data_IF_297049668322
#
_entry.id   IF_297049668322
#
_cell.length_a   1.000
_cell.length_b   1.000
_cell.length_c   1.000
_cell.angle_alpha   90.00
_cell.angle_beta   90.00
_cell.angle_gamma   90.00
#
_symmetry.space_group_name_H-M   'P 1'
#
loop_
_entity.id
_entity.type
_entity.pdbx_description
1 polymer ?
#
# COMPACT_ATOMS: atom_id res chain seq x y z
N UNK A 1 -19.51 3.83 -33.44
CA UNK A 1 -19.17 3.54 -32.31
C UNK A 1 -17.43 3.70 -31.98
N UNK A 2 -16.97 5.09 -31.83
CA UNK A 2 -15.23 5.15 -32.01
C UNK A 2 -15.06 4.78 -30.12
N UNK A 3 -14.04 4.19 -30.20
CA UNK A 3 -13.12 3.74 -28.85
C UNK A 3 -12.93 4.78 -28.51
N UNK A 4 -13.08 4.80 -26.54
CA UNK A 4 -12.70 5.50 -25.96
C UNK A 4 -10.89 6.02 -25.74
N UNK A 5 -11.20 7.49 -26.12
CA UNK A 5 -9.17 7.81 -25.89
C UNK A 5 -9.28 7.86 -24.57
N UNK A 6 -8.36 6.81 -24.21
CA UNK A 6 -7.64 6.60 -23.35
C UNK A 6 -6.14 7.92 -23.38
N UNK A 7 -6.18 8.84 -21.88
CA UNK A 7 -5.31 10.13 -21.82
C UNK A 7 -3.88 9.27 -21.87
N UNK A 8 -3.16 9.56 -23.18
CA UNK A 8 -1.70 9.44 -23.32
C UNK A 8 -1.34 10.37 -22.62
N UNK A 9 -0.33 10.25 -21.89
CA UNK A 9 0.67 10.89 -20.77
C UNK A 9 1.69 10.59 -22.15
N UNK A 10 2.22 12.12 -22.60
CA UNK A 10 3.39 11.78 -23.37
C UNK A 10 4.53 12.06 -22.76
N UNK A 11 5.69 10.99 -22.43
CA UNK A 11 6.98 11.36 -22.20
C UNK A 11 8.01 12.28 -23.01
N UNK A 12 8.37 13.38 -22.69
CA UNK A 12 8.89 14.36 -23.67
C UNK A 12 10.41 14.43 -22.77
N UNK A 13 11.42 13.74 -22.50
CA UNK A 13 12.69 14.53 -22.45
C UNK A 13 13.26 15.96 -23.53
N UNK A 14 12.37 17.02 -22.63
CA UNK A 14 12.83 18.08 -23.44
C UNK A 14 14.54 17.94 -22.68
N UNK A 15 15.33 17.62 -23.96
CA UNK A 15 16.74 17.94 -23.93
C UNK A 15 16.90 19.33 -23.61
N UNK A 16 17.10 20.00 -22.09
CA UNK A 16 17.45 21.43 -21.46
C UNK A 16 18.75 21.51 -22.30
N UNK A 17 18.20 22.66 -22.61
CA UNK A 17 19.57 23.54 -22.93
C UNK A 17 20.65 24.19 -22.08
N UNK A 18 20.58 23.69 -20.40
CA UNK A 18 21.12 23.89 -19.72
C UNK A 18 21.65 22.22 -18.98
N UNK A 19 22.96 22.43 -18.72
CA UNK A 19 23.98 21.21 -18.15
C UNK A 19 22.91 20.99 -16.73
N UNK A 20 22.38 19.73 -17.15
CA UNK A 20 21.37 18.97 -16.24
C UNK A 20 20.35 18.26 -15.93
N UNK A 21 20.28 17.25 -15.48
CA UNK A 21 18.97 16.34 -15.29
C UNK A 21 17.53 17.13 -15.42
N UNK A 22 16.70 16.71 -15.98
CA UNK A 22 15.20 17.64 -15.60
C UNK A 22 14.34 15.91 -16.27
N UNK A 23 13.30 15.82 -15.01
CA UNK A 23 12.14 15.33 -15.77
C UNK A 23 11.05 15.92 -14.88
N UNK A 24 10.13 15.35 -16.20
CA UNK A 24 8.53 16.58 -16.41
C UNK A 24 7.55 15.23 -16.79
N UNK A 25 6.09 15.41 -15.36
CA UNK A 25 5.53 14.98 -16.04
C UNK A 25 4.14 16.09 -16.40
N UNK A 26 3.78 15.66 -16.81
CA UNK A 26 2.75 16.82 -17.98
C UNK A 26 1.47 16.19 -18.48
N UNK A 27 0.09 16.98 -18.23
CA UNK A 27 -0.98 16.31 -18.61
C UNK A 27 -1.00 16.84 -20.69
N UNK A 28 -1.23 15.97 -21.29
CA UNK A 28 -1.38 16.57 -22.53
C UNK A 28 -2.89 16.07 -22.96
N UNK A 29 -3.64 17.36 -23.02
CA UNK A 29 -4.60 18.22 -23.94
C UNK A 29 -5.86 17.74 -23.42
N UNK A 30 -7.06 18.54 -23.09
CA UNK A 30 -8.13 18.74 -23.87
C UNK A 30 -9.29 17.45 -23.90
N UNK A 31 -9.37 16.94 -22.33
CA UNK A 31 -10.52 17.02 -21.74
C UNK A 31 -10.67 16.39 -19.77
N UNK A 32 -9.42 17.14 -19.73
CA UNK A 32 -9.10 17.35 -17.83
C UNK A 32 -8.84 15.87 -17.54
N UNK A 33 -7.40 16.25 -17.05
CA UNK A 33 -6.82 15.30 -16.29
C UNK A 33 -8.14 15.13 -15.29
N UNK A 34 -8.97 14.05 -14.75
CA UNK A 34 -9.49 13.94 -13.64
C UNK A 34 -9.37 14.53 -12.26
N UNK A 35 -7.87 15.30 -12.04
CA UNK A 35 -7.90 15.84 -10.69
C UNK A 35 -8.12 17.12 -11.19
N UNK A 36 -8.54 18.15 -10.64
CA UNK A 36 -9.07 19.30 -10.70
C UNK A 36 -7.80 20.07 -10.40
N UNK A 37 -6.87 20.45 -11.87
CA UNK A 37 -5.77 21.57 -11.83
C UNK A 37 -4.72 21.38 -11.43
N UNK A 38 -3.91 19.93 -11.24
CA UNK A 38 -2.20 19.83 -11.53
C UNK A 38 -2.32 19.70 -12.75
N UNK A 39 -1.04 20.37 -13.34
CA UNK A 39 -0.87 20.98 -14.66
C UNK A 39 0.29 20.20 -15.17
N UNK A 40 1.53 20.33 -14.11
CA UNK A 40 2.89 19.49 -14.01
C UNK A 40 3.32 19.49 -13.21
N UNK A 41 4.61 18.13 -13.20
CA UNK A 41 5.47 18.44 -12.06
C UNK A 41 6.67 17.97 -12.43
N UNK A 42 7.71 18.82 -12.23
CA UNK A 42 9.14 18.82 -12.82
C UNK A 42 9.77 18.36 -10.98
N UNK A 43 11.28 17.58 -11.52
CA UNK A 43 12.34 17.31 -10.90
C UNK A 43 13.26 18.96 -11.88
N UNK A 44 14.53 19.14 -11.34
CA UNK A 44 15.14 20.12 -12.32
C UNK A 44 16.21 20.02 -11.36
N UNK A 45 17.52 19.72 -11.68
CA UNK A 45 18.74 18.65 -11.20
C UNK A 45 19.60 20.34 -10.82
N UNK A 46 19.94 20.71 -9.28
CA UNK A 46 20.54 21.60 -9.30
C UNK A 46 22.25 21.53 -9.72
N UNK A 47 22.33 23.08 -10.57
CA UNK A 47 23.50 23.15 -11.50
C UNK A 47 25.02 22.86 -10.63
N UNK A 48 24.50 23.06 -9.77
CA UNK A 48 26.39 22.85 -8.30
C UNK A 48 25.70 21.90 -7.55
N UNK A 49 24.69 20.96 -7.42
CA UNK A 49 24.56 19.97 -6.66
C UNK A 49 24.09 18.56 -7.46
N UNK A 50 24.97 17.81 -8.14
CA UNK A 50 24.42 17.02 -9.01
C UNK A 50 23.34 15.71 -8.59
N UNK A 51 22.95 15.85 -7.04
CA UNK A 51 22.25 15.17 -6.26
C UNK A 51 20.94 15.61 -5.90
N UNK A 52 21.08 16.74 -5.97
CA UNK A 52 19.79 17.62 -5.13
C UNK A 52 18.95 18.02 -6.98
N UNK A 53 17.87 18.04 -6.13
CA UNK A 53 16.89 18.61 -7.54
C UNK A 53 15.60 19.70 -6.48
N UNK A 54 15.10 20.22 -7.88
CA UNK A 54 14.26 21.40 -7.04
C UNK A 54 13.02 21.17 -7.62
N UNK A 55 12.32 20.11 -6.85
CA UNK A 55 10.69 19.79 -7.41
C UNK A 55 9.78 20.67 -7.20
N UNK A 56 9.16 20.83 -8.56
CA UNK A 56 8.37 21.67 -9.12
C UNK A 56 6.69 21.35 -9.29
N UNK A 57 5.66 21.82 -8.22
CA UNK A 57 4.34 21.26 -8.86
C UNK A 57 3.92 22.39 -9.34
N UNK A 58 3.38 22.13 -10.33
CA UNK A 58 2.36 23.24 -10.98
C UNK A 58 0.87 23.08 -10.91
N UNK A 59 0.02 24.19 -10.53
CA UNK A 59 -1.54 23.94 -10.43
C UNK A 59 -2.55 25.15 -11.48
N UNK A 60 -3.14 24.61 -11.88
CA UNK A 60 -3.83 25.77 -12.88
C UNK A 60 -5.19 25.49 -11.94
N UNK A 61 -5.45 26.76 -11.64
CA UNK A 61 -6.36 27.12 -10.14
C UNK A 61 -7.14 28.11 -10.36
N UNK A 62 -8.32 28.58 -10.33
CA UNK A 62 -9.06 29.64 -10.89
C UNK A 62 -8.90 30.42 -9.41
N UNK A 63 -8.27 32.15 -10.09
CA UNK A 63 -7.82 33.20 -9.06
C UNK A 63 -8.80 33.23 -7.42
N UNK A 64 -9.98 32.96 -7.73
CA UNK A 64 -11.19 32.82 -6.35
C UNK A 64 -10.59 31.64 -5.44
N UNK A 65 -10.14 30.39 -5.82
CA UNK A 65 -9.69 29.51 -4.94
C UNK A 65 -7.81 29.53 -4.41
N UNK A 66 -7.47 29.78 -5.50
CA UNK A 66 -5.56 29.83 -5.67
C UNK A 66 -5.28 29.95 -4.27
N UNK A 67 -5.24 30.78 -3.33
CA UNK A 67 -5.04 31.17 -1.90
C UNK A 67 -5.11 29.91 -0.89
N UNK A 68 -6.37 29.36 -0.62
CA UNK A 68 -6.82 28.09 -0.13
C UNK A 68 -6.12 27.05 -0.85
N UNK A 69 -6.34 26.76 -2.16
CA UNK A 69 -5.47 25.49 -2.81
C UNK A 69 -3.75 25.55 -2.33
N UNK A 70 -3.28 26.88 -2.34
CA UNK A 70 -2.02 27.17 -2.17
C UNK A 70 -1.65 26.74 -0.83
N UNK A 71 -2.17 27.10 0.06
CA UNK A 71 -2.59 26.63 2.03
C UNK A 71 -3.05 25.26 1.52
N UNK A 72 -3.39 24.62 0.97
CA UNK A 72 -3.65 23.27 1.29
C UNK A 72 -2.39 22.39 0.50
N UNK A 73 -1.49 22.85 -0.40
CA UNK A 73 -0.48 21.93 -0.49
C UNK A 73 0.69 22.23 0.06
N UNK A 74 0.81 23.90 0.68
CA UNK A 74 1.98 24.12 1.63
C UNK A 74 2.00 23.29 2.89
N UNK A 75 0.33 23.03 3.30
CA UNK A 75 0.25 22.66 4.81
C UNK A 75 0.42 20.78 4.64
N UNK A 76 -0.09 20.22 3.48
CA UNK A 76 0.45 18.94 2.85
C UNK A 76 1.79 18.65 3.10
N UNK A 77 2.58 19.64 2.22
CA UNK A 77 4.04 19.41 1.88
C UNK A 77 4.69 19.31 3.51
N UNK A 78 4.31 20.25 4.15
CA UNK A 78 4.81 20.45 5.24
C UNK A 78 4.71 19.48 6.49
N UNK A 79 3.34 18.95 6.24
CA UNK A 79 2.94 18.10 7.31
C UNK A 79 2.87 16.44 7.28
N UNK A 80 2.35 15.96 6.15
CA UNK A 80 2.92 14.62 5.66
C UNK A 80 4.35 14.63 4.53
N UNK A 81 4.52 15.86 3.85
CA UNK A 81 6.02 15.35 3.46
C UNK A 81 6.84 15.96 4.63
N UNK A 82 7.19 16.36 5.81
CA UNK A 82 7.95 17.06 6.37
C UNK A 82 9.07 17.93 5.51
N UNK A 83 8.39 18.35 4.45
CA UNK A 83 9.54 19.61 3.89
C UNK A 83 8.83 21.44 3.79
N UNK A 84 9.87 22.02 3.71
CA UNK A 84 9.27 23.71 3.36
C UNK A 84 8.89 23.27 1.87
N UNK A 85 8.12 24.36 1.92
CA UNK A 85 8.12 24.12 -0.06
C UNK A 85 7.65 25.99 -0.41
N UNK A 86 8.35 26.79 -1.24
CA UNK A 86 7.88 28.16 -1.37
C UNK A 86 7.20 28.06 -2.30
N UNK A 87 5.91 28.91 -2.34
CA UNK A 87 5.20 29.29 -3.22
C UNK A 87 5.94 30.11 -4.46
N UNK A 88 5.37 30.27 -5.65
CA UNK A 88 5.67 31.43 -6.42
C UNK A 88 4.20 31.18 -7.41
N UNK A 89 3.70 32.45 -7.48
CA UNK A 89 1.96 32.84 -7.97
C UNK A 89 2.35 33.78 -9.72
N UNK A 90 2.22 33.07 -10.44
CA UNK A 90 2.39 34.12 -11.44
C UNK A 90 1.13 35.09 -12.04
N UNK A 91 1.25 36.39 -10.88
CA UNK A 91 0.34 37.17 -10.78
C UNK A 91 -0.93 37.15 -11.55
N UNK A 92 -1.53 37.99 -12.76
CA UNK A 92 -2.94 37.55 -13.10
C UNK A 92 -3.39 36.21 -13.88
N UNK A 93 -2.47 35.25 -13.86
CA UNK A 93 -3.06 34.34 -14.79
C UNK A 93 -3.61 33.08 -13.27
N UNK A 94 -4.38 32.13 -14.42
CA UNK A 94 -5.20 30.92 -13.18
C UNK A 94 -4.24 30.07 -12.83
N UNK A 95 -3.05 30.55 -12.31
CA UNK A 95 -1.90 29.16 -11.30
C UNK A 95 -0.95 29.86 -10.97
N UNK A 96 -0.43 28.45 -10.11
CA UNK A 96 0.59 28.71 -9.10
C UNK A 96 1.53 27.68 -9.37
N UNK A 97 2.59 27.79 -8.50
CA UNK A 97 3.59 26.98 -8.24
C UNK A 97 3.94 26.90 -7.06
N UNK A 98 4.50 25.36 -6.76
CA UNK A 98 5.48 25.37 -5.49
C UNK A 98 6.01 24.53 -5.47
N UNK A 99 7.00 25.18 -4.83
CA UNK A 99 8.97 24.31 -5.51
C UNK A 99 9.50 24.01 -4.29
N UNK A 100 9.84 23.01 -4.31
CA UNK A 100 10.51 22.31 -3.00
C UNK A 100 12.07 22.05 -3.16
N UNK A 101 12.71 22.78 -2.46
CA UNK A 101 14.64 22.93 -3.01
C UNK A 101 15.12 21.43 -2.54
N UNK A 102 16.42 21.25 -3.01
CA UNK A 102 17.25 20.43 -2.73
C UNK A 102 16.94 19.17 -1.93
N UNK A 103 16.10 18.62 -2.68
CA UNK A 103 15.04 17.04 -2.57
C UNK A 103 16.04 16.06 -3.27
N UNK A 104 16.45 14.83 -2.74
CA UNK A 104 16.91 13.46 -3.75
C UNK A 104 15.94 13.59 -4.31
N UNK A 105 16.22 12.78 -5.55
CA UNK A 105 15.30 12.62 -7.16
C UNK A 105 14.02 11.63 -6.24
N UNK A 106 14.55 10.76 -5.64
CA UNK A 106 13.54 9.56 -4.85
C UNK A 106 12.85 9.69 -3.88
N UNK A 107 12.85 11.38 -3.34
CA UNK A 107 12.10 12.06 -2.25
C UNK A 107 10.61 12.49 -3.50
N UNK A 108 10.49 12.43 -4.38
CA UNK A 108 9.91 13.08 -5.19
C UNK A 108 8.45 11.97 -4.81
N UNK A 109 8.74 11.12 -5.03
CA UNK A 109 7.51 9.81 -5.00
C UNK A 109 6.66 10.18 -3.25
N UNK A 110 7.88 10.61 -2.22
CA UNK A 110 6.70 10.71 -0.84
C UNK A 110 6.63 12.43 -1.08
N UNK A 111 6.69 13.19 -1.68
CA UNK A 111 6.07 14.77 -1.98
C UNK A 111 4.63 14.44 -2.65
N UNK A 112 4.95 13.43 -3.76
CA UNK A 112 3.83 13.15 -4.35
C UNK A 112 2.44 11.89 -2.90
N UNK A 113 3.01 11.57 -2.92
CA UNK A 113 2.21 10.75 -1.40
C UNK A 113 1.64 11.68 -0.68
N UNK A 114 2.58 12.87 -0.37
CA UNK A 114 2.19 13.63 1.00
C UNK A 114 0.75 14.66 0.42
N UNK A 115 0.97 14.55 -1.45
CA UNK A 115 -0.44 15.47 -1.57
C UNK A 115 -1.51 14.62 -1.66
N UNK A 116 -1.69 12.95 -1.83
CA UNK A 116 -2.89 12.44 -1.72
C UNK A 116 -3.48 12.21 -0.60
N UNK A 117 -3.23 12.26 0.47
CA UNK A 117 -3.69 12.18 2.07
C UNK A 117 -4.11 13.21 2.57
N UNK A 118 -4.87 13.63 3.09
CA UNK A 118 -5.66 14.94 4.05
C UNK A 118 -4.45 14.61 5.32
N UNK A 119 -4.12 15.80 5.78
CA UNK A 119 -3.37 15.87 7.00
C UNK A 119 -3.93 15.10 8.13
N UNK A 120 -3.35 15.12 8.94
CA UNK A 120 -3.84 14.39 10.25
C UNK A 120 -4.77 14.61 10.79
N UNK A 121 -5.65 14.29 11.71
CA UNK A 121 -6.55 15.42 12.53
C UNK A 121 -5.97 15.62 13.47
N UNK A 122 -6.69 17.02 13.86
CA UNK A 122 -6.06 18.00 14.36
C UNK A 122 -6.73 17.22 15.68
N UNK A 123 -6.39 17.61 17.10
CA UNK A 123 -7.08 17.31 18.14
C UNK A 123 -8.80 17.19 18.73
N UNK A 124 -9.49 18.17 17.97
CA UNK A 124 -10.32 18.65 17.49
C UNK A 124 -11.41 17.61 16.54
N UNK A 125 -10.45 16.09 15.76
CA UNK A 125 -10.72 15.17 15.14
C UNK A 125 -11.18 15.72 13.79
N UNK A 126 -10.40 17.13 13.18
CA UNK A 126 -10.78 17.87 11.67
C UNK A 126 -9.55 17.33 11.41
N UNK A 127 -9.67 17.25 10.04
CA UNK A 127 -8.65 17.52 8.84
C UNK A 127 -8.09 19.14 8.37
N UNK A 128 -6.97 19.46 8.83
CA UNK A 128 -6.61 21.25 8.43
C UNK A 128 -6.81 21.36 7.34
N UNK A 129 -6.25 20.31 6.44
CA UNK A 129 -5.69 20.14 4.58
C UNK A 129 -5.87 18.63 4.31
N UNK A 130 -7.35 18.89 3.53
CA UNK A 130 -7.55 17.82 2.49
C UNK A 130 -6.43 17.52 1.21
N UNK A 131 -7.05 16.43 0.68
CA UNK A 131 -6.03 15.82 -0.47
C UNK A 131 -6.10 16.83 -1.41
N UNK A 132 -5.21 17.16 -2.62
CA UNK A 132 -4.92 17.73 -3.34
C UNK A 132 -4.71 16.95 -4.84
N UNK A 133 -4.04 16.02 -4.80
CA UNK A 133 -3.57 14.89 -6.06
C UNK A 133 -4.61 13.49 -5.68
N UNK A 134 -5.17 13.08 -6.90
CA UNK A 134 -5.34 12.04 -6.78
C UNK A 134 -4.46 10.65 -6.98
N UNK A 135 -4.78 9.65 -6.65
CA UNK A 135 -4.04 8.58 -6.40
C UNK A 135 -3.76 7.72 -7.40
N UNK A 136 -4.47 8.17 -8.59
CA UNK A 136 -4.41 7.56 -9.75
C UNK A 136 -2.97 8.43 -10.89
N UNK A 137 -2.91 9.87 -10.50
CA UNK A 137 -1.55 10.91 -10.60
C UNK A 137 -0.64 10.19 -10.12
N UNK A 138 -1.05 10.37 -9.13
CA UNK A 138 0.55 9.68 -8.10
C UNK A 138 1.19 8.49 -8.28
N UNK A 139 -0.12 7.80 -8.94
CA UNK A 139 0.21 6.40 -9.01
C UNK A 139 1.47 6.27 -10.37
N UNK A 140 0.90 6.79 -10.98
CA UNK A 140 1.93 7.02 -12.40
C UNK A 140 3.20 7.62 -12.18
N UNK A 141 3.01 8.85 -12.14
CA UNK A 141 4.47 9.05 -11.21
C UNK A 141 5.55 8.61 -10.38
N UNK A 142 4.81 8.01 -9.17
CA UNK A 142 5.53 6.53 -8.49
C UNK A 142 6.00 5.40 -9.65
N UNK A 143 5.37 5.12 -10.40
CA UNK A 143 5.33 4.07 -10.89
C UNK A 143 6.24 4.55 -12.32
N UNK A 144 6.73 5.97 -12.78
CA UNK A 144 7.88 6.30 -13.77
C UNK A 144 8.93 6.09 -12.47
N UNK A 145 9.25 6.84 -11.66
CA UNK A 145 10.07 6.72 -10.76
C UNK A 145 11.00 5.67 -10.25
N UNK A 146 10.25 4.68 -9.77
CA UNK A 146 10.69 3.37 -9.23
C UNK A 146 11.11 3.12 -10.72
N UNK A 147 10.67 2.85 -11.66
CA UNK A 147 11.10 1.88 -12.88
C UNK A 147 12.71 2.93 -13.29
N UNK A 148 12.32 4.80 -13.18
CA UNK A 148 13.42 5.31 -13.74
C UNK A 148 14.89 4.87 -12.72
N UNK A 149 14.26 4.86 -11.47
CA UNK A 149 15.67 4.52 -10.33
C UNK A 149 15.96 3.04 -9.98
N UNK A 150 15.49 2.43 -11.05
CA UNK A 150 15.15 0.92 -10.59
C UNK A 150 15.02 0.16 -9.22
N UNK A 151 14.43 0.95 -8.62
CA UNK A 151 13.71 0.83 -7.06
C UNK A 151 12.70 0.12 -7.14
N UNK A 152 12.54 -1.29 -6.17
CA UNK A 152 11.12 -1.49 -6.07
C UNK A 152 10.24 -0.56 -4.81
N UNK A 153 9.11 -0.53 -4.51
CA UNK A 153 8.11 0.08 -3.79
C UNK A 153 8.84 -0.18 -2.24
N UNK A 154 9.39 -1.31 -1.86
CA UNK A 154 10.05 -1.38 -0.67
C UNK A 154 11.26 -0.46 -0.62
N UNK A 155 12.01 -0.46 -1.40
CA UNK A 155 13.69 0.11 -1.56
C UNK A 155 13.22 2.09 -1.48
N UNK A 156 12.15 2.08 -2.13
CA UNK A 156 11.80 3.46 -2.17
C UNK A 156 10.87 4.02 -1.03
N UNK A 157 10.78 2.79 0.28
CA UNK A 157 10.39 3.90 1.01
C UNK A 157 8.68 3.56 1.70
N UNK A 158 8.10 3.16 0.61
CA UNK A 158 6.85 2.97 -0.02
C UNK A 158 5.68 2.25 0.67
N UNK A 159 6.57 1.38 0.88
CA UNK A 159 5.95 0.13 1.87
C UNK A 159 6.60 -0.31 2.87
N UNK A 160 5.57 -0.14 4.25
CA UNK A 160 6.58 -0.21 5.64
C UNK A 160 5.99 -2.25 5.94
N UNK A 161 7.69 -2.61 6.17
CA UNK A 161 7.39 -3.92 6.81
C UNK A 161 8.03 -4.09 8.25
N UNK A 162 6.93 -4.22 8.93
CA UNK A 162 7.29 -4.16 10.55
C UNK A 162 6.99 -5.51 11.36
N UNK A 163 8.23 -6.02 12.31
CA UNK A 163 7.72 -7.16 12.85
C UNK A 163 7.44 -6.80 14.24
N UNK A 164 6.17 -7.44 14.44
CA UNK A 164 5.52 -6.54 16.04
C UNK A 164 5.36 -8.32 17.12
N UNK A 165 6.14 -7.89 17.87
CA UNK A 165 6.25 -9.01 19.15
C UNK A 165 4.70 -8.75 19.99
N UNK A 166 4.83 -10.04 20.20
CA UNK A 166 3.12 -9.78 20.76
C UNK A 166 3.91 -9.38 22.34
N UNK A 167 2.43 -8.91 22.89
CA UNK A 167 2.85 -8.45 24.84
C UNK A 167 2.86 -9.83 25.21
N UNK A 168 3.68 -9.63 26.28
CA UNK A 168 3.83 -10.66 27.43
C UNK A 168 2.39 -11.20 27.77
N UNK A 169 1.27 -10.47 28.32
CA UNK A 169 -0.14 -9.88 28.84
C UNK A 169 -1.02 -11.28 27.43
N UNK A 170 -0.91 -10.69 26.44
CA UNK A 170 -1.25 -11.53 25.02
C UNK A 170 -0.51 -13.18 24.79
N UNK A 171 0.68 -13.30 25.04
CA UNK A 171 1.35 -14.65 25.45
C UNK A 171 0.24 -15.60 26.58
N UNK A 172 0.48 -14.67 27.27
CA UNK A 172 -0.52 -15.33 28.72
C UNK A 172 -1.41 -16.13 28.37
N UNK A 173 -2.37 -14.96 28.23
CA UNK A 173 -3.76 -14.65 27.96
C UNK A 173 -4.23 -15.85 26.85
N UNK A 174 -3.15 -16.72 26.24
CA UNK A 174 -3.09 -17.51 24.48
C UNK A 174 -2.40 -18.34 25.31
N UNK A 175 -1.87 -18.56 26.48
CA UNK A 175 -1.38 -19.62 26.86
C UNK A 175 -0.55 -20.21 25.46
N UNK A 176 0.29 -19.53 24.69
CA UNK A 176 1.81 -19.83 24.44
C UNK A 176 2.55 -19.85 25.51
N UNK A 177 3.34 -20.66 25.10
CA UNK A 177 4.97 -21.17 25.63
C UNK A 177 6.30 -20.20 25.16
N UNK A 178 6.17 -19.62 24.05
CA UNK A 178 6.95 -18.26 24.03
C UNK A 178 5.92 -17.64 23.17
N UNK A 179 6.61 -15.89 23.18
CA UNK A 179 6.32 -14.91 22.31
C UNK A 179 6.59 -14.93 20.82
N UNK A 180 5.25 -14.70 20.04
CA UNK A 180 5.01 -15.05 18.83
C UNK A 180 5.09 -13.90 18.35
N UNK A 181 6.22 -13.38 17.34
CA UNK A 181 6.33 -12.33 16.59
C UNK A 181 5.33 -12.03 15.41
N UNK A 182 4.81 -11.06 14.86
CA UNK A 182 3.54 -11.00 13.36
C UNK A 182 4.95 -10.06 12.95
N UNK A 183 4.82 -10.62 11.56
CA UNK A 183 4.40 -9.01 10.38
C UNK A 183 3.73 -8.99 9.83
N UNK A 184 3.41 -6.98 10.22
CA UNK A 184 2.80 -6.42 9.64
C UNK A 184 3.04 -5.46 8.31
N UNK A 185 2.43 -5.28 7.29
CA UNK A 185 2.99 -4.77 6.20
C UNK A 185 1.45 -3.21 6.30
N UNK A 186 2.58 -2.31 5.51
CA UNK A 186 1.58 -0.86 5.19
C UNK A 186 1.90 -0.02 4.15
N UNK A 187 0.86 0.36 3.39
CA UNK A 187 1.11 0.28 2.18
C UNK A 187 0.79 2.06 1.75
N UNK A 188 0.57 2.66 3.26
CA UNK A 188 0.80 4.32 3.32
C UNK A 188 1.44 5.17 2.04
N UNK A 189 2.87 4.87 1.70
CA UNK A 189 3.51 5.27 0.60
C UNK A 189 2.73 4.99 -0.90
N UNK A 190 2.27 3.85 -0.62
CA UNK A 190 1.71 3.61 -2.53
C UNK A 190 0.28 3.45 -2.46
N UNK A 191 -0.32 4.44 -2.62
CA UNK A 191 -1.77 4.47 -2.80
C UNK A 191 -2.20 3.98 -3.65
N UNK A 192 -1.95 3.61 -5.10
CA UNK A 192 -2.53 2.49 -6.18
C UNK A 192 -2.54 1.24 -5.51
N UNK A 193 -1.86 1.14 -4.67
CA UNK A 193 -2.13 -0.83 -3.76
C UNK A 193 -3.71 -0.62 -3.75
N UNK A 194 -4.58 -1.44 -4.02
CA UNK A 194 -5.42 -2.43 -3.48
C UNK A 194 -5.96 -2.38 -1.94
N UNK A 195 -4.55 -2.60 -1.90
CA UNK A 195 -4.72 -2.96 0.15
C UNK A 195 -3.80 -2.20 0.90
N UNK A 196 -4.28 -1.28 1.41
CA UNK A 196 -4.02 -0.18 2.34
C UNK A 196 -3.31 -0.62 4.00
N UNK A 197 -3.33 -2.55 4.55
CA UNK A 197 -2.55 -2.76 5.27
C UNK A 197 -2.74 -4.27 5.31
N UNK A 198 -1.91 -4.79 5.58
CA UNK A 198 -2.08 -6.41 5.99
C UNK A 198 -1.16 -6.55 6.96
N UNK A 199 -2.36 -7.20 8.20
CA UNK A 199 -2.28 -7.61 9.83
C UNK A 199 -2.44 -8.77 10.27
N UNK A 200 -1.06 -9.61 10.36
CA UNK A 200 -1.00 -10.84 10.92
C UNK A 200 -1.27 -10.82 12.53
N UNK A 201 -2.23 -11.87 12.49
CA UNK A 201 -3.13 -11.86 14.26
C UNK A 201 -2.74 -13.28 14.51
N UNK A 202 -2.41 -14.23 15.65
CA UNK A 202 -2.28 -15.29 15.66
C UNK A 202 -3.32 -15.19 16.72
N UNK A 203 -4.55 -16.36 16.75
CA UNK A 203 -5.61 -16.72 17.22
C UNK A 203 -5.39 -18.39 18.26
N UNK A 204 -5.81 -18.38 19.07
CA UNK A 204 -5.84 -20.17 19.54
C UNK A 204 -7.50 -20.63 19.57
N UNK A 205 -7.60 -21.36 18.75
CA UNK A 205 -8.52 -22.64 18.56
C UNK A 205 -8.53 -23.66 19.24
N UNK A 206 -9.55 -23.89 19.86
CA UNK A 206 -9.76 -24.99 20.61
C UNK A 206 -10.16 -26.03 20.09
N UNK A 207 -9.58 -26.51 19.01
CA UNK A 207 -10.30 -27.82 18.30
C UNK A 207 -10.48 -29.15 18.69
N UNK A 208 -11.57 -29.61 19.18
CA UNK A 208 -12.17 -30.81 19.66
C UNK A 208 -10.61 -31.66 21.01
N UNK A 209 -11.10 -30.35 21.90
CA UNK A 209 -9.68 -30.76 23.25
C UNK A 209 -8.51 -30.60 22.95
N UNK A 210 -8.09 -30.15 21.45
CA UNK A 210 -6.61 -29.52 21.62
C UNK A 210 -6.70 -28.11 21.42
N UNK A 211 -5.32 -27.16 21.78
CA UNK A 211 -5.64 -26.30 21.79
C UNK A 211 -4.48 -25.95 20.44
N UNK A 212 -4.92 -25.65 19.43
CA UNK A 212 -4.15 -25.25 17.68
C UNK A 212 -3.74 -23.63 17.79
N UNK A 213 -2.67 -23.88 17.58
CA UNK A 213 -2.46 -21.74 17.27
C UNK A 213 -2.82 -21.91 15.82
N UNK A 214 -3.89 -20.56 15.18
CA UNK A 214 -3.98 -20.61 14.10
C UNK A 214 -3.75 -19.15 13.36
N UNK A 215 -2.74 -18.76 12.39
CA UNK A 215 -2.53 -17.12 12.08
C UNK A 215 -3.21 -16.88 10.96
N UNK A 216 -4.08 -15.86 11.41
CA UNK A 216 -4.90 -15.28 10.59
C UNK A 216 -4.30 -13.68 9.84
N UNK A 217 -4.71 -12.88 9.13
CA UNK A 217 -4.47 -12.32 8.69
C UNK A 217 -5.38 -11.25 8.18
N UNK A 218 -5.29 -10.00 8.65
CA UNK A 218 -6.38 -8.73 8.50
C UNK A 218 -5.95 -8.62 7.52
N UNK A 219 -6.79 -8.22 5.65
CA UNK A 219 -6.48 -7.71 5.00
C UNK A 219 -7.27 -5.92 5.07
N UNK A 220 -6.82 -5.09 5.53
CA UNK A 220 -7.42 -3.68 5.38
C UNK A 220 -7.49 -3.33 3.57
N UNK A 221 -8.69 -2.96 3.06
CA UNK A 221 -8.96 -2.42 2.04
C UNK A 221 -9.10 -1.29 1.36
N UNK A 222 -8.88 -0.49 0.32
CA UNK A 222 -8.74 0.74 0.01
C UNK A 222 -10.56 0.52 -1.04
N UNK A 223 -11.20 1.16 -1.10
CA UNK A 223 -12.68 1.26 -1.58
C UNK A 223 -12.83 0.61 -2.61
N UNK A 224 -13.89 -0.34 -2.95
CA UNK A 224 -14.22 -1.13 -4.01
C UNK A 224 -13.67 -2.15 -4.67
N UNK A 225 -11.93 -2.32 -3.73
CA UNK A 225 -11.43 -3.68 -3.73
C UNK A 225 -12.10 -5.14 -3.66
N UNK A 226 -12.66 -4.81 -2.64
CA UNK A 226 -12.97 -5.95 -1.90
C UNK A 226 -13.17 -7.37 -2.97
N UNK A 227 -14.18 -7.29 -3.90
CA UNK A 227 -14.22 -8.30 -5.05
C UNK A 227 -13.11 -9.15 -5.69
N UNK A 228 -11.85 -7.95 -5.89
CA UNK A 228 -11.10 -8.16 -6.68
C UNK A 228 -10.05 -9.17 -5.36
N UNK A 229 -9.85 -8.93 -4.12
CA UNK A 229 -8.56 -9.26 -3.36
C UNK A 229 -9.36 -10.56 -2.85
N UNK A 230 -10.79 -10.71 -2.65
CA UNK A 230 -11.87 -12.10 -2.37
C UNK A 230 -11.53 -13.26 -3.44
N UNK A 231 -11.64 -12.92 -4.33
CA UNK A 231 -11.27 -13.54 -6.01
C UNK A 231 -10.24 -13.98 -5.92
N UNK A 232 -8.92 -12.89 -5.54
CA UNK A 232 -7.24 -13.50 -5.48
C UNK A 232 -7.01 -14.46 -4.58
N UNK A 233 -8.04 -14.24 -3.32
CA UNK A 233 -7.62 -15.35 -2.17
C UNK A 233 -8.21 -16.85 -2.59
N UNK A 234 -9.64 -17.24 -2.98
CA UNK A 234 -10.11 -17.59 -3.57
C UNK A 234 -9.46 -18.81 -4.61
N UNK A 235 -8.83 -18.02 -5.72
CA UNK A 235 -7.85 -18.89 -6.50
C UNK A 235 -6.47 -19.59 -6.06
N UNK A 236 -6.10 -19.16 -5.13
CA UNK A 236 -5.16 -19.39 -4.24
C UNK A 236 -5.78 -20.54 -2.88
N UNK A 237 -6.73 -21.33 -3.29
CA UNK A 237 -7.63 -21.59 -2.05
C UNK A 237 -7.23 -21.15 -0.91
N UNK A 238 -7.28 -20.34 -0.84
CA UNK A 238 -6.93 -19.37 0.87
C UNK A 238 -8.56 -18.95 1.53
N UNK A 239 -8.74 -19.56 2.60
CA UNK A 239 -10.49 -18.68 3.00
C UNK A 239 -10.19 -17.70 3.65
N UNK A 240 -11.49 -17.07 3.23
CA UNK A 240 -11.49 -15.54 3.28
C UNK A 240 -12.71 -15.59 3.84
N UNK A 241 -13.08 -14.26 4.35
CA UNK A 241 -14.58 -13.32 4.67
C UNK A 241 -14.64 -12.25 4.62
N UNK A 242 -15.61 -11.23 4.21
CA UNK A 242 -15.10 -9.63 4.07
C UNK A 242 -15.85 -9.37 5.62
N UNK A 243 -15.32 -8.72 6.20
CA UNK A 243 -16.25 -8.03 7.55
C UNK A 243 -17.60 -7.10 6.84
N UNK A 244 -18.43 -6.90 7.81
CA UNK A 244 -19.57 -6.71 7.79
C UNK A 244 -19.69 -5.11 7.31
N UNK A 245 -19.01 -4.85 8.02
CA UNK A 245 -18.53 -2.79 6.80
C UNK A 245 -17.60 -2.83 6.01
N UNK A 246 -17.03 -3.87 5.71
CA UNK A 246 -16.49 -4.13 4.19
C UNK A 246 -15.48 -3.48 4.46
N UNK A 247 -14.74 -3.17 5.02
CA UNK A 247 -13.25 -2.93 4.95
C UNK A 247 -12.28 -3.52 5.33
N UNK A 248 -12.54 -5.11 5.70
CA UNK A 248 -11.28 -6.19 6.21
C UNK A 248 -11.90 -7.19 5.33
N UNK A 249 -10.77 -7.82 5.04
CA UNK A 249 -11.08 -8.91 4.27
C UNK A 249 -9.94 -10.14 5.39
N UNK A 250 -10.55 -10.79 6.14
CA UNK A 250 -10.15 -11.99 6.98
C UNK A 250 -9.58 -12.89 5.87
N UNK A 251 -8.58 -13.22 6.24
CA UNK A 251 -7.95 -14.37 5.66
C UNK A 251 -7.46 -15.57 7.13
N UNK A 252 -7.95 -17.08 6.62
CA UNK A 252 -7.19 -17.58 7.32
C UNK A 252 -5.78 -18.37 6.99
N UNK A 253 -4.83 -17.69 6.68
CA UNK A 253 -3.26 -17.50 6.48
C UNK A 253 -2.47 -16.88 6.65
N UNK A 254 -1.28 -17.16 6.99
CA UNK A 254 -0.04 -16.03 7.26
C UNK A 254 0.21 -15.02 6.16
N UNK A 255 0.44 -14.10 6.45
CA UNK A 255 1.22 -12.55 5.80
C UNK A 255 1.68 -13.10 4.21
N UNK A 256 2.58 -14.16 4.25
CA UNK A 256 3.63 -14.47 3.35
C UNK A 256 2.97 -14.98 1.98
N UNK A 257 1.80 -15.62 2.62
CA UNK A 257 0.34 -16.81 1.64
C UNK A 257 -0.07 -15.63 1.04
N UNK A 258 -1.13 -14.61 1.81
CA UNK A 258 -1.87 -13.54 1.23
C UNK A 258 -0.69 -12.52 0.46
N UNK A 259 0.22 -12.35 0.52
CA UNK A 259 1.08 -11.59 -0.03
C UNK A 259 1.08 -12.17 -1.75
N UNK A 260 1.49 -13.31 -1.30
CA UNK A 260 2.31 -14.18 -2.63
C UNK A 260 0.83 -14.64 -3.48
N UNK A 261 -0.76 -14.41 -2.82
CA UNK A 261 -1.87 -14.59 -3.37
C UNK A 261 -2.03 -13.42 -4.06
N UNK A 262 -1.97 -11.65 -3.68
CA UNK A 262 -2.01 -11.05 -4.27
C UNK A 262 -1.28 -10.66 -5.62
N UNK A 263 0.07 -10.88 -5.23
CA UNK A 263 1.53 -10.72 -6.06
C UNK A 263 0.50 -11.82 -7.64
N UNK A 264 0.19 -12.98 -7.23
CA UNK A 264 -0.18 -13.86 -8.55
C UNK A 264 -1.61 -13.04 -8.73
N UNK A 265 -2.47 -12.34 -8.37
CA UNK A 265 -3.57 -11.66 -9.25
C UNK A 265 -3.16 -10.20 -9.86
N UNK A 266 -1.73 -9.93 -9.53
CA UNK A 266 -1.10 -9.05 -10.05
C UNK A 266 -1.80 -7.51 -8.95
N UNK A 267 -1.73 -7.56 -7.98
CA UNK A 267 -2.58 -6.64 -6.73
C UNK A 267 -1.43 -6.02 -6.19
N UNK A 268 -0.55 -6.75 -5.93
CA UNK A 268 1.07 -6.26 -5.27
C UNK A 268 1.95 -6.67 -6.40
N UNK A 269 3.12 -6.22 -6.05
CA UNK A 269 4.23 -5.70 -6.92
C UNK A 269 5.48 -7.24 -6.21
N UNK A 270 6.00 -7.64 -7.22
CA UNK A 270 6.55 -9.46 -6.84
C UNK A 270 7.54 -8.60 -5.42
N UNK A 271 8.40 -7.76 -5.51
CA UNK A 271 9.33 -7.25 -4.50
C UNK A 271 8.59 -7.16 -3.08
N UNK A 272 7.48 -6.70 -3.27
CA UNK A 272 6.81 -6.46 -1.53
C UNK A 272 6.39 -8.16 -1.27
N UNK A 273 6.25 -8.97 -2.33
CA UNK A 273 6.26 -10.54 -1.56
C UNK A 273 7.47 -10.98 -1.07
N UNK A 274 8.72 -10.86 -1.58
CA UNK A 274 9.97 -11.57 -1.58
C UNK A 274 10.08 -10.35 0.05
N UNK A 275 10.15 -9.31 0.09
CA UNK A 275 10.27 -8.39 1.11
C UNK A 275 9.35 -9.13 2.64
N UNK A 276 8.39 -9.20 2.52
CA UNK A 276 7.62 -9.99 3.44
C UNK A 276 8.10 -11.34 4.07
N UNK A 277 8.18 -11.94 2.75
CA UNK A 277 8.53 -13.74 3.23
C UNK A 277 10.24 -13.60 3.77
N UNK A 278 10.67 -12.63 3.62
CA UNK A 278 12.42 -12.48 4.38
C UNK A 278 12.15 -12.02 5.52
N UNK A 279 11.11 -11.09 5.77
CA UNK A 279 10.81 -10.35 7.43
C UNK A 279 10.20 -11.88 7.49
N UNK A 280 9.02 -12.69 7.25
CA UNK A 280 8.71 -13.25 8.26
C UNK A 280 9.32 -14.57 8.73
N UNK A 281 10.09 -15.14 7.40
CA UNK A 281 11.29 -16.54 7.94
C UNK A 281 12.08 -15.70 8.66
N UNK A 282 12.91 -14.49 9.03
CA UNK A 282 13.38 -13.94 9.84
C UNK A 282 12.59 -13.63 11.48
N UNK A 283 11.04 -13.51 11.29
CA UNK A 283 10.15 -13.34 12.41
C UNK A 283 9.87 -14.80 13.27
N UNK A 284 10.00 -15.79 12.49
CA UNK A 284 10.01 -16.91 12.93
C UNK A 284 10.54 -18.44 11.84
N UNK A 285 12.02 -18.53 12.25
CA UNK A 285 12.39 -19.69 11.97
C UNK A 285 11.37 -21.01 12.41
N UNK A 286 11.50 -21.35 11.54
CA UNK A 286 10.61 -22.97 11.46
C UNK A 286 9.20 -22.91 11.27
N UNK A 287 8.63 -21.61 11.57
CA UNK A 287 6.96 -21.34 11.17
C UNK A 287 6.35 -22.44 10.17
N UNK A 288 6.69 -22.38 8.99
CA UNK A 288 6.65 -23.55 8.31
C UNK A 288 6.55 -25.17 8.24
N UNK A 289 7.52 -25.20 9.13
CA UNK A 289 7.71 -26.46 9.64
C UNK A 289 6.78 -26.78 10.90
N UNK A 290 6.03 -25.50 11.57
CA UNK A 290 5.05 -25.60 12.75
C UNK A 290 3.62 -26.14 12.13
N UNK A 291 3.61 -25.01 10.77
CA UNK A 291 2.33 -24.55 10.20
C UNK A 291 1.98 -26.10 9.22
N UNK A 292 3.27 -26.45 8.62
CA UNK A 292 2.94 -28.21 8.07
C UNK A 292 2.92 -29.03 9.04
N UNK A 293 3.31 -29.32 10.41
CA UNK A 293 3.11 -29.90 11.35
C UNK A 293 1.88 -29.95 11.56
N UNK A 294 1.06 -28.86 12.06
CA UNK A 294 -0.66 -28.54 12.52
C UNK A 294 -1.11 -29.17 11.23
N UNK A 295 -0.98 -28.82 10.22
CA UNK A 295 -1.42 -29.01 8.95
C UNK A 295 -1.99 -30.21 9.16
N UNK A 296 -0.13 -31.59 8.91
CA UNK A 296 -0.59 -32.86 9.18
C UNK A 296 -1.09 -33.65 10.46
N UNK A 297 -1.04 -33.16 11.34
CA UNK A 297 -1.54 -33.59 12.51
C UNK A 297 -3.18 -33.31 12.50
N UNK A 298 -3.54 -32.08 11.64
CA UNK A 298 -5.29 -31.64 11.48
C UNK A 298 -5.37 -33.08 10.68
N UNK A 299 -4.66 -33.12 9.39
CA UNK A 299 -5.11 -34.19 8.40
C UNK A 299 -5.75 -35.83 8.78
N UNK A 300 -4.40 -35.84 9.68
CA UNK A 300 -4.67 -37.43 10.21
C UNK A 300 -5.72 -37.08 11.62
N UNK A 301 -5.62 -36.07 12.08
CA UNK A 301 -7.06 -36.53 13.14
C UNK A 301 -8.43 -36.40 12.20
N UNK A 302 -8.68 -35.50 11.23
CA UNK A 302 -9.95 -35.98 10.12
C UNK A 302 -10.05 -36.83 9.29
N UNK A 303 -8.65 -38.13 9.03
CA UNK A 303 -8.55 -38.84 8.81
C UNK A 303 -9.31 -40.33 10.06
N UNK A 304 -8.53 -39.89 10.99
CA UNK A 304 -9.10 -41.05 11.86
C UNK A 304 -10.58 -40.88 12.33
N UNK A 305 -11.30 -39.93 12.29
CA UNK A 305 -12.31 -39.67 12.42
C UNK A 305 -13.39 -39.97 11.30
N UNK A 306 -13.14 -39.57 10.06
CA UNK A 306 -13.76 -40.05 8.80
C UNK A 306 -13.71 -41.58 9.08
N UNK A 307 -12.59 -42.25 8.95
CA UNK A 307 -12.51 -44.04 9.78
C UNK A 307 -13.66 -44.66 10.73
N UNK A 308 -13.78 -43.94 11.58
CA UNK A 308 -14.59 -44.02 12.49
C UNK A 308 -15.75 -44.23 12.14
N UNK A 309 -16.12 -43.06 11.44
CA UNK A 309 -17.49 -43.08 10.87
C UNK A 309 -18.07 -43.84 10.37
N UNK A 310 -17.09 -44.60 9.38
CA UNK A 310 -17.46 -45.61 8.41
C UNK A 310 -17.37 -47.16 8.94
N UNK A 311 -16.93 -47.19 10.20
CA UNK A 311 -17.37 -48.50 11.02
C UNK A 311 -18.92 -48.70 11.33
N UNK A 312 -19.66 -47.54 11.57
CA UNK A 312 -20.87 -47.67 12.34
C UNK A 312 -21.91 -48.07 10.58
N UNK A 313 -21.98 -49.00 10.50
CA UNK A 313 -23.20 -49.87 10.05
C UNK A 313 -23.86 -50.42 10.40
N UNK A 314 -25.28 -50.32 10.82
CA UNK A 314 -25.82 -50.90 11.39
C UNK A 314 -25.90 -52.41 11.09
N UNK A 315 -26.30 -53.47 11.97
CA UNK A 315 -26.44 -54.75 11.43
C UNK A 315 -27.77 -55.00 10.49
N UNK A 316 -27.82 -55.52 9.85
CA UNK A 316 -28.82 -55.98 8.66
C UNK A 316 -29.53 -56.48 9.58
N UNK A 317 -30.77 -56.51 10.11
CA UNK A 317 -32.22 -56.75 10.57
C UNK A 317 -32.35 -58.08 9.92
N UNK A 318 -32.45 -58.86 10.08
CA UNK A 318 -33.21 -60.28 9.90
C UNK A 318 -34.14 -60.95 10.82
#
# INVERSE_FOLDING_TARGET
MSGKHKAEYEFYPAESKHEGDCHRYSGVDHNGLSDKGLESVSLNQNPYQKEKFTATFVFDTPADKRAQRMEAVLGLLDINGGVKAEPNSHGNASGFSVAVENVAQKDLMKLVVALTHDAPKDARGDSSHYAVLGTEVAGQIIAGELKRLDLSPVEAGLVSINTVGMSQESVFLKGLAKPSVYVDVTFDGYPTSPVAAIRENGQMTELKGAVAYEVQSEVELRSGQAPRVLQAMKDAGLPAKRTEDGQYVIVSAPVDSVTGALKNAGLVAPAIHDAVKSAADAAHPGQQQINADIAAEGMERLRKMAERTQVAKPPAMQ
#
